data_IF_099243900822
#
_entry.id   IF_099243900822
#
_cell.length_a   1.000
_cell.length_b   1.000
_cell.length_c   1.000
_cell.angle_alpha   90.00
_cell.angle_beta   90.00
_cell.angle_gamma   90.00
#
_symmetry.space_group_name_H-M   'P 1'
#
loop_
_entity.id
_entity.type
_entity.pdbx_description
1 polymer ?
#
# COMPACT_ATOMS: atom_id res chain seq x y z
N UNK A 1 16.92 13.74 -1.55
CA UNK A 1 17.50 12.63 -2.14
C UNK A 1 17.33 11.60 -3.10
N UNK A 2 17.70 11.47 -4.28
CA UNK A 2 17.75 10.55 -5.21
C UNK A 2 18.08 8.87 -4.51
N UNK A 3 16.85 8.80 -4.16
CA UNK A 3 16.58 7.28 -3.25
C UNK A 3 17.08 6.55 -4.57
N UNK A 4 18.17 5.84 -4.49
CA UNK A 4 18.56 4.68 -5.82
C UNK A 4 18.11 3.38 -5.22
N UNK A 5 17.14 3.55 -5.93
CA UNK A 5 16.17 1.88 -5.43
C UNK A 5 17.07 0.73 -5.74
N UNK A 6 17.65 -0.14 -5.09
CA UNK A 6 18.86 -0.87 -5.41
C UNK A 6 18.15 -1.87 -6.13
N UNK A 7 18.39 -2.14 -7.76
CA UNK A 7 17.33 -3.54 -8.27
C UNK A 7 17.37 -5.01 -7.25
N UNK A 8 18.71 -5.02 -6.11
CA UNK A 8 18.52 -6.20 -4.78
C UNK A 8 17.10 -6.24 -4.12
N UNK A 9 16.89 -4.86 -3.58
CA UNK A 9 15.81 -4.09 -3.01
C UNK A 9 14.32 -4.14 -3.75
N UNK A 10 14.46 -4.51 -4.70
CA UNK A 10 13.37 -4.59 -5.94
C UNK A 10 12.91 -5.72 -5.67
N UNK A 11 13.68 -6.72 -6.17
CA UNK A 11 13.55 -8.20 -6.58
C UNK A 11 13.53 -8.97 -4.70
N UNK A 12 13.58 -8.24 -3.45
CA UNK A 12 13.46 -8.77 -2.38
C UNK A 12 12.12 -8.29 -1.84
N UNK A 13 11.61 -7.55 -2.42
CA UNK A 13 10.02 -7.02 -2.16
C UNK A 13 9.35 -7.76 -3.13
N UNK A 14 9.59 -7.98 -4.17
CA UNK A 14 8.74 -8.83 -5.37
C UNK A 14 8.87 -10.41 -4.70
N UNK A 15 9.96 -11.23 -3.79
CA UNK A 15 9.89 -12.38 -3.24
C UNK A 15 8.95 -12.18 -2.08
N UNK A 16 8.87 -11.12 -1.49
CA UNK A 16 8.20 -10.82 -0.23
C UNK A 16 6.76 -10.96 -0.34
N UNK A 17 6.22 -10.41 -1.31
CA UNK A 17 4.96 -10.15 -2.30
C UNK A 17 4.72 -11.42 -3.10
N UNK A 18 5.24 -12.24 -3.40
CA UNK A 18 4.83 -13.50 -3.99
C UNK A 18 5.09 -15.01 -2.57
N UNK A 19 6.01 -14.79 -1.08
CA UNK A 19 5.58 -15.23 -0.16
C UNK A 19 3.83 -14.91 0.36
N UNK A 20 3.92 -13.79 0.04
CA UNK A 20 2.16 -13.16 1.10
C UNK A 20 1.16 -14.26 0.19
N UNK A 21 1.50 -14.27 -1.44
CA UNK A 21 0.71 -14.43 -1.99
C UNK A 21 0.40 -16.02 -2.08
N UNK A 22 1.41 -17.01 -1.69
CA UNK A 22 1.73 -18.14 -1.39
C UNK A 22 0.92 -18.46 -0.29
N UNK A 23 1.33 -17.74 0.53
CA UNK A 23 1.40 -18.09 2.07
C UNK A 23 -0.20 -17.56 2.67
N UNK A 24 -0.39 -16.68 1.82
CA UNK A 24 -1.96 -15.92 2.56
C UNK A 24 -2.46 -15.25 1.37
N UNK A 25 -3.16 -16.21 0.53
CA UNK A 25 -3.91 -15.88 -0.95
C UNK A 25 -5.00 -14.42 -0.64
N UNK A 26 -5.68 -14.85 0.39
CA UNK A 26 -6.64 -13.79 0.81
C UNK A 26 -6.36 -12.61 0.95
N UNK A 27 -5.04 -12.34 1.69
CA UNK A 27 -4.66 -10.97 2.08
C UNK A 27 -4.22 -10.34 1.34
N UNK A 28 -3.68 -10.98 0.43
CA UNK A 28 -2.65 -10.54 -1.51
C UNK A 28 -4.05 -9.84 -1.94
N UNK A 29 -5.00 -10.90 -1.89
CA UNK A 29 -6.21 -10.19 -2.43
C UNK A 29 -6.83 -8.83 -2.07
N UNK A 30 -6.98 -9.24 -1.06
CA UNK A 30 -7.52 -7.74 -0.04
C UNK A 30 -6.55 -6.75 -0.41
N UNK A 31 -5.21 -6.67 -0.21
CA UNK A 31 -3.76 -5.90 -0.73
C UNK A 31 -4.08 -4.96 -1.92
N UNK A 32 -4.38 -6.17 -2.88
CA UNK A 32 -4.42 -5.77 -3.74
C UNK A 32 -5.49 -5.20 -4.29
N UNK A 33 -6.57 -5.45 -4.02
CA UNK A 33 -8.04 -4.90 -4.36
C UNK A 33 -8.21 -3.18 -4.09
N UNK A 34 -7.35 -2.91 -2.53
CA UNK A 34 -7.34 -1.74 -2.02
C UNK A 34 -6.09 -0.27 -3.26
N UNK A 35 -5.02 -1.16 -3.49
CA UNK A 35 -4.06 -0.85 -4.34
C UNK A 35 -5.18 -0.44 -5.75
N UNK A 36 -5.67 -1.63 -6.47
CA UNK A 36 -6.67 -0.91 -7.60
C UNK A 36 -7.67 0.05 -7.28
N UNK A 37 -8.66 -0.07 -6.32
CA UNK A 37 -9.47 1.22 -5.41
C UNK A 37 -8.35 2.56 -5.90
N UNK A 38 -7.70 2.30 -5.16
CA UNK A 38 -6.60 3.60 -4.65
C UNK A 38 -6.14 4.55 -6.41
N UNK A 39 -5.91 3.62 -7.60
CA UNK A 39 -5.68 3.76 -8.70
C UNK A 39 -6.63 4.34 -9.69
N UNK A 40 -7.97 3.50 -9.38
CA UNK A 40 -9.30 3.64 -9.76
C UNK A 40 -9.99 5.38 -9.43
N UNK A 41 -9.33 5.70 -8.51
CA UNK A 41 -9.67 7.13 -7.39
C UNK A 41 -8.66 7.80 -7.72
N UNK A 42 -7.47 7.60 -8.91
CA UNK A 42 -6.38 8.56 -9.14
C UNK A 42 -5.49 8.72 -7.79
N UNK A 43 -5.50 8.21 -6.83
CA UNK A 43 -5.31 8.44 -5.39
C UNK A 43 -3.46 8.11 -5.38
N UNK A 44 -2.41 8.94 -4.98
CA UNK A 44 -0.80 8.58 -5.16
C UNK A 44 -1.01 7.17 -3.98
N UNK A 45 -0.41 6.15 -4.40
CA UNK A 45 0.16 5.17 -3.83
C UNK A 45 0.94 5.45 -2.41
N UNK A 46 1.69 6.90 -2.68
CA UNK A 46 2.25 7.08 -1.14
C UNK A 46 1.02 7.23 -0.60
N UNK A 47 -0.10 8.13 -0.84
CA UNK A 47 -0.85 8.29 0.18
C UNK A 47 -1.56 7.52 0.76
N UNK A 48 -1.63 5.65 0.07
CA UNK A 48 -2.11 4.70 0.65
C UNK A 48 -0.96 4.02 1.55
N UNK A 49 0.24 4.59 1.17
CA UNK A 49 0.95 4.18 2.05
C UNK A 49 1.34 4.76 3.19
N UNK A 50 1.19 6.33 3.64
CA UNK A 50 1.29 6.72 4.43
C UNK A 50 -0.17 6.43 5.03
N UNK A 51 -1.62 6.23 4.86
CA UNK A 51 -2.51 5.49 5.43
C UNK A 51 -2.68 4.34 6.18
N UNK A 52 -1.77 3.81 5.76
CA UNK A 52 -1.34 2.12 5.78
C UNK A 52 -0.59 1.84 7.42
N UNK A 53 0.56 3.10 7.08
CA UNK A 53 1.46 3.35 8.13
C UNK A 53 1.33 4.21 9.49
N UNK A 54 0.04 4.42 8.88
CA UNK A 54 -0.57 5.98 10.10
C UNK A 54 0.74 7.16 10.72
N UNK A 55 0.69 7.45 8.95
CA UNK A 55 1.96 8.29 9.12
C UNK A 55 1.42 9.71 8.48
N UNK A 56 1.84 10.36 8.67
CA UNK A 56 1.25 12.11 8.32
C UNK A 56 0.92 12.37 7.18
N UNK A 57 0.04 12.31 6.21
CA UNK A 57 -0.62 12.15 4.92
C UNK A 57 -0.52 13.84 4.49
N UNK A 58 -0.52 14.92 5.26
CA UNK A 58 -0.41 16.11 4.75
C UNK A 58 0.11 16.66 3.53
N UNK A 59 1.10 16.42 2.78
CA UNK A 59 1.73 16.61 1.71
C UNK A 59 1.32 15.35 0.69
N UNK A 60 1.13 14.32 0.89
CA UNK A 60 0.39 13.03 0.18
C UNK A 60 -0.94 13.22 -0.45
N UNK A 61 -1.69 13.66 0.46
CA UNK A 61 -3.66 14.29 0.55
C UNK A 61 -4.51 14.12 -0.71
N UNK A 62 -4.97 13.16 -1.62
CA UNK A 62 -5.48 13.84 -2.89
C UNK A 62 -6.07 14.60 -2.75
N UNK A 63 -6.24 16.05 -3.64
CA UNK A 63 -7.23 16.89 -4.41
C UNK A 63 -8.60 16.42 -4.58
N UNK A 64 -9.15 15.95 -3.55
CA UNK A 64 -10.54 15.18 -3.72
C UNK A 64 -11.42 16.20 -3.04
N UNK A 65 -12.52 16.24 -4.39
CA UNK A 65 -13.33 17.29 -3.91
C UNK A 65 -14.79 16.59 -3.18
N UNK A 66 -14.56 15.50 -3.31
CA UNK A 66 -16.01 14.68 -3.46
C UNK A 66 -15.64 14.07 -1.90
N UNK A 67 -15.73 14.54 -0.46
CA UNK A 67 -15.89 14.24 0.82
C UNK A 67 -16.61 12.45 1.11
N UNK A 68 -17.68 11.86 -0.17
CA UNK A 68 -18.00 10.77 0.26
C UNK A 68 -17.35 9.41 -0.47
N UNK A 69 -16.06 10.01 -1.37
CA UNK A 69 -15.58 9.34 -1.88
C UNK A 69 -14.06 8.70 -1.09
N UNK A 70 -13.93 10.07 -0.53
CA UNK A 70 -12.75 9.80 0.57
C UNK A 70 -13.27 9.21 1.59
N UNK A 71 -13.99 9.15 2.47
CA UNK A 71 -14.71 8.67 3.00
C UNK A 71 -15.03 7.03 3.03
N UNK A 72 -15.54 6.70 1.75
CA UNK A 72 -15.57 5.22 1.73
C UNK A 72 -14.12 4.83 1.31
N UNK A 73 -12.97 5.18 1.03
CA UNK A 73 -12.00 4.68 0.74
C UNK A 73 -11.18 4.50 2.12
N UNK A 74 -11.35 5.95 3.25
CA UNK A 74 -10.79 5.39 4.59
C UNK A 74 -11.53 3.87 5.00
N UNK A 75 -13.07 3.95 4.84
CA UNK A 75 -13.57 2.75 5.26
C UNK A 75 -12.80 1.48 4.81
N UNK A 76 -12.65 1.53 3.64
CA UNK A 76 -12.10 0.08 3.15
C UNK A 76 -10.40 -0.22 3.29
N UNK A 77 -9.90 1.21 3.53
CA UNK A 77 -8.42 0.93 4.15
C UNK A 77 -8.38 0.88 6.20
N UNK A 78 -9.62 1.43 6.37
CA UNK A 78 -9.47 0.99 7.79
C UNK A 78 -10.14 -0.64 8.00
N UNK A 79 -11.04 -1.30 7.29
CA UNK A 79 -11.17 -2.75 7.15
C UNK A 79 -10.14 -3.47 6.65
N UNK A 80 -9.45 -3.21 6.14
CA UNK A 80 -7.67 -3.88 5.80
C UNK A 80 -6.83 -3.71 7.17
N UNK A 81 -7.30 -2.92 7.63
CA UNK A 81 -6.59 -2.44 8.72
C UNK A 81 -6.39 -3.41 10.15
N UNK A 82 -8.40 -3.42 10.62
CA UNK A 82 -8.54 -4.10 11.47
C UNK A 82 -8.58 -5.95 11.04
N UNK A 83 -8.30 -6.05 9.82
CA UNK A 83 -7.98 -7.16 9.57
C UNK A 83 -6.70 -7.85 10.69
N UNK A 84 -6.66 -9.10 11.01
CA UNK A 84 -5.44 -9.20 11.36
C UNK A 84 -4.53 -9.94 11.09
N UNK A 85 -4.74 -10.23 9.51
CA UNK A 85 -3.84 -9.79 8.13
C UNK A 85 -2.60 -9.45 8.10
N UNK A 86 -3.30 -7.46 8.58
CA UNK A 86 -2.54 -6.56 8.41
C UNK A 86 -0.86 -6.78 8.68
N UNK A 87 -0.77 -7.23 9.83
CA UNK A 87 0.65 -6.76 10.37
C UNK A 87 1.42 -7.50 9.29
N UNK A 88 1.51 -8.35 8.62
CA UNK A 88 2.12 -9.12 7.05
C UNK A 88 2.92 -7.78 6.14
N UNK A 89 1.39 -7.03 5.96
CA UNK A 89 1.50 -5.94 4.82
C UNK A 89 2.07 -5.14 5.37
N UNK A 90 1.76 -5.07 6.57
CA UNK A 90 2.56 -3.64 7.47
C UNK A 90 3.54 -3.97 7.81
N UNK A 91 4.42 -5.06 7.86
CA UNK A 91 6.10 -5.27 8.43
C UNK A 91 6.59 -4.94 6.58
N UNK A 92 5.63 -5.55 5.24
CA UNK A 92 6.44 -5.42 4.10
C UNK A 92 6.76 -4.26 3.68
N UNK A 93 6.00 -3.49 4.09
CA UNK A 93 5.41 -1.93 3.97
C UNK A 93 6.78 -1.09 4.74
N UNK A 94 7.07 -1.29 6.21
CA UNK A 94 8.00 -1.05 6.93
C UNK A 94 9.61 -1.71 6.41
N UNK A 95 9.53 -2.77 6.25
CA UNK A 95 10.75 -3.50 5.54
C UNK A 95 11.60 -2.33 4.38
N UNK A 96 10.40 -2.58 3.75
CA UNK A 96 10.83 -1.44 2.30
C UNK A 96 10.51 -0.46 1.78
N UNK A 97 10.38 0.36 3.65
CA UNK A 97 10.10 1.78 2.86
C UNK A 97 11.00 2.54 2.18
N UNK A 98 11.80 2.41 2.50
CA UNK A 98 13.35 2.72 1.17
C UNK A 98 13.02 2.69 -0.24
N UNK A 99 12.09 1.48 -0.56
CA UNK A 99 11.44 1.25 -1.81
C UNK A 99 10.67 2.69 -2.37
N UNK A 100 10.09 3.20 -1.51
CA UNK A 100 8.60 3.80 -1.82
C UNK A 100 7.76 3.45 -1.99
N UNK A 101 6.31 3.51 -1.35
CA UNK A 101 5.44 2.92 -1.25
C UNK A 101 4.53 2.46 -2.64
N UNK A 102 4.84 3.91 -3.64
CA UNK A 102 4.61 3.69 -4.96
C UNK A 102 5.50 2.44 -5.94
N UNK A 103 6.57 2.09 -5.49
CA UNK A 103 7.18 1.10 -6.20
C UNK A 103 6.80 -0.03 -6.01
N UNK A 104 6.31 -0.55 -4.49
CA UNK A 104 5.53 -1.84 -4.17
C UNK A 104 4.28 -1.71 -4.58
N UNK A 105 4.02 -1.22 -4.45
CA UNK A 105 2.30 -0.79 -5.13
C UNK A 105 2.41 -1.52 -6.41
N UNK A 106 3.22 -1.23 -7.74
CA UNK A 106 3.40 -1.52 -8.80
C UNK A 106 3.70 -2.71 -8.80
N UNK A 107 4.58 -3.14 -7.97
CA UNK A 107 4.64 -4.73 -7.91
C UNK A 107 3.69 -5.65 -7.66
N UNK A 108 2.66 -5.23 -7.06
CA UNK A 108 1.47 -5.95 -6.82
C UNK A 108 0.49 -6.16 -7.78
N UNK A 109 0.52 -4.88 -8.49
CA UNK A 109 -0.05 -4.63 -10.02
C UNK A 109 -0.37 -5.60 -11.20
#
# INVERSE_FOLDING_TARGET
MIVSTNVQELQNVQKAIERLQKERPAQFQQFKNIIELTRQLQYGFQYLGCLLMDESISEFQPKVEDSYVQSIFQREVNELKKAHAFDQVKELLATYKEVSYDHICKIVL
#
